data_IF_303623396731
#
_entry.id   IF_303623396731
#
_cell.length_a   1.000
_cell.length_b   1.000
_cell.length_c   1.000
_cell.angle_alpha   90.00
_cell.angle_beta   90.00
_cell.angle_gamma   90.00
#
_symmetry.space_group_name_H-M   'P 1'
#
loop_
_entity.id
_entity.type
_entity.pdbx_description
1 polymer ?
#
# COMPACT_ATOMS: atom_id res chain seq x y z
N UNK A 1 -10.25 -72.25 -1.77
CA UNK A 1 -11.20 -71.45 -0.69
C UNK A 1 -10.40 -70.62 0.08
N UNK A 2 -10.32 -69.38 -0.91
CA UNK A 2 -10.18 -67.95 0.31
C UNK A 2 -9.42 -67.70 0.43
N UNK A 3 -8.00 -66.76 -0.33
CA UNK A 3 -8.38 -65.07 -0.62
C UNK A 3 -7.74 -64.26 -0.07
N UNK A 4 -7.11 -63.50 -0.14
CA UNK A 4 -6.51 -62.00 0.60
C UNK A 4 -5.74 -61.87 1.69
N UNK A 5 -4.42 -60.99 1.77
CA UNK A 5 -5.06 -59.65 0.98
C UNK A 5 -2.99 -59.06 1.51
N UNK A 6 -2.64 -58.49 0.17
CA UNK A 6 -1.54 -57.42 0.00
C UNK A 6 -1.83 -56.48 1.15
N UNK A 7 -0.96 -56.02 1.50
CA UNK A 7 -0.61 -54.76 2.62
C UNK A 7 -0.02 -53.72 1.83
N UNK A 8 -0.62 -52.78 1.47
CA UNK A 8 -0.36 -51.35 0.41
C UNK A 8 -0.49 -50.62 1.38
N UNK A 9 0.79 -50.62 2.01
CA UNK A 9 0.91 -48.96 2.96
C UNK A 9 0.89 -47.69 1.96
N UNK A 10 0.03 -47.19 2.36
CA UNK A 10 -0.16 -45.61 1.19
C UNK A 10 0.08 -44.63 2.76
N UNK A 11 1.42 -44.24 2.67
CA UNK A 11 1.98 -43.23 3.00
C UNK A 11 1.75 -41.47 2.19
N UNK A 12 0.52 -40.57 3.29
CA UNK A 12 -0.16 -39.53 2.77
C UNK A 12 1.01 -38.48 3.28
N UNK A 13 1.59 -37.96 2.00
CA UNK A 13 2.85 -36.71 2.76
C UNK A 13 1.50 -35.40 2.68
N UNK A 14 1.65 -34.70 4.00
CA UNK A 14 0.45 -33.96 4.31
C UNK A 14 1.55 -32.60 3.64
N UNK A 15 1.61 -32.23 3.21
CA UNK A 15 2.55 -30.47 2.62
C UNK A 15 1.42 -29.46 3.15
N UNK A 16 2.34 -28.73 4.59
CA UNK A 16 1.50 -28.02 5.71
C UNK A 16 2.18 -26.97 4.26
N UNK A 17 1.29 -26.04 3.88
CA UNK A 17 1.88 -24.79 3.36
C UNK A 17 1.67 -23.77 4.74
N UNK A 18 2.77 -23.87 5.13
CA UNK A 18 3.02 -22.71 6.36
C UNK A 18 3.05 -21.17 6.16
N UNK A 19 1.79 -20.79 5.86
CA UNK A 19 1.25 -19.48 5.43
C UNK A 19 2.39 -18.63 5.73
N UNK A 20 3.50 -17.67 5.91
CA UNK A 20 3.96 -16.94 6.47
C UNK A 20 3.11 -16.05 6.93
N UNK A 21 2.58 -15.11 7.93
CA UNK A 21 2.24 -13.87 8.21
C UNK A 21 3.12 -12.80 7.43
N UNK A 22 2.18 -12.36 6.49
CA UNK A 22 2.73 -11.40 6.10
C UNK A 22 2.50 -9.82 6.69
N UNK A 23 3.74 -9.52 7.29
CA UNK A 23 3.25 -8.27 8.59
C UNK A 23 2.94 -7.11 7.99
N UNK A 24 2.01 -6.83 7.75
CA UNK A 24 1.53 -5.16 6.87
C UNK A 24 2.28 -4.30 8.08
N UNK A 25 3.41 -3.58 7.59
CA UNK A 25 4.41 -2.74 8.51
C UNK A 25 3.16 -1.28 8.59
N UNK A 26 3.09 -0.84 9.69
CA UNK A 26 2.26 0.12 10.20
C UNK A 26 3.12 0.64 9.56
N UNK A 27 1.89 1.38 8.66
CA UNK A 27 2.39 2.95 7.21
C UNK A 27 2.90 4.29 7.78
N UNK A 28 2.14 4.39 9.21
CA UNK A 28 2.68 5.80 9.81
C UNK A 28 4.37 5.34 10.10
N UNK A 29 4.58 4.38 10.27
CA UNK A 29 6.11 4.30 10.85
C UNK A 29 6.66 4.06 9.21
N UNK A 30 6.61 3.32 8.56
CA UNK A 30 6.70 3.61 7.08
C UNK A 30 7.22 4.98 6.32
N UNK A 31 6.06 6.00 6.54
CA UNK A 31 5.95 7.04 6.13
C UNK A 31 7.02 7.94 6.60
N UNK A 32 6.86 7.84 8.36
CA UNK A 32 8.08 8.55 9.45
C UNK A 32 9.54 7.95 8.57
N UNK A 33 9.58 6.82 8.35
CA UNK A 33 11.41 6.26 7.95
C UNK A 33 11.51 6.58 6.89
N UNK A 34 10.85 7.02 5.45
CA UNK A 34 10.82 7.28 4.47
C UNK A 34 11.05 8.88 3.91
N UNK A 35 9.88 9.75 5.11
CA UNK A 35 10.32 11.05 5.16
C UNK A 35 10.58 11.63 6.77
N UNK A 36 11.82 12.08 6.76
CA UNK A 36 12.37 12.60 8.28
C UNK A 36 12.27 14.37 7.85
N UNK A 37 12.16 14.25 9.02
CA UNK A 37 11.08 15.76 9.82
C UNK A 37 12.58 16.90 9.51
N UNK A 38 13.03 17.09 7.97
CA UNK A 38 13.64 17.66 7.53
C UNK A 38 13.19 19.41 6.70
N UNK A 39 12.89 18.86 6.03
CA UNK A 39 11.83 19.72 4.90
C UNK A 39 10.33 19.22 4.75
N UNK A 40 9.84 18.26 5.04
CA UNK A 40 8.62 17.83 5.08
C UNK A 40 8.33 16.83 6.23
N UNK A 41 7.23 17.07 7.31
CA UNK A 41 6.57 16.45 8.45
C UNK A 41 5.46 15.63 7.66
N UNK A 42 5.69 14.19 7.68
CA UNK A 42 4.84 13.62 7.52
C UNK A 42 3.67 13.87 8.59
N UNK A 43 2.35 13.73 8.43
CA UNK A 43 1.27 14.30 9.64
C UNK A 43 0.50 12.76 9.49
N UNK A 44 0.24 12.12 8.53
CA UNK A 44 -0.97 11.10 8.77
C UNK A 44 -1.58 10.41 7.01
N UNK A 45 -2.34 9.79 7.16
CA UNK A 45 -2.58 9.05 6.06
C UNK A 45 -4.43 9.32 6.17
N UNK A 46 -5.21 9.59 5.25
CA UNK A 46 -6.85 9.02 4.77
C UNK A 46 -6.84 7.87 3.92
N UNK A 47 -8.07 7.09 4.39
CA UNK A 47 -8.06 6.01 3.49
C UNK A 47 -9.68 6.32 3.13
N UNK A 48 -9.66 6.74 1.66
CA UNK A 48 -11.07 7.12 1.20
C UNK A 48 -11.79 5.86 -0.13
N UNK A 49 -12.98 6.09 0.42
CA UNK A 49 -13.56 4.79 -0.88
C UNK A 49 -14.02 5.84 -1.88
N UNK A 50 -14.30 5.20 -3.12
CA UNK A 50 -14.92 5.84 -4.07
C UNK A 50 -15.85 5.06 -4.19
N UNK A 51 -17.28 5.67 -3.59
CA UNK A 51 -18.48 5.14 -3.96
C UNK A 51 -18.99 5.24 -5.25
N UNK A 52 -18.77 6.36 -6.22
CA UNK A 52 -19.13 6.36 -7.45
C UNK A 52 -18.92 5.23 -8.40
N UNK A 53 -17.76 4.31 -7.94
CA UNK A 53 -17.36 2.86 -8.57
C UNK A 53 -18.44 1.48 -8.12
N UNK A 54 -19.34 1.04 -9.16
CA UNK A 54 -20.13 0.06 -8.73
C UNK A 54 -19.52 -0.83 -8.06
N UNK A 55 -19.83 -1.34 -6.99
CA UNK A 55 -19.08 -2.80 -6.36
C UNK A 55 -19.21 -3.75 -7.13
N UNK A 56 -19.79 -4.43 -8.12
CA UNK A 56 -20.12 -5.17 -9.35
C UNK A 56 -19.02 -4.70 -10.44
N UNK A 57 -18.12 -3.72 -10.40
CA UNK A 57 -17.11 -3.88 -11.38
C UNK A 57 -15.91 -4.50 -11.81
N UNK A 58 -16.05 -4.92 -10.30
CA UNK A 58 -14.11 -5.83 -9.98
C UNK A 58 -13.28 -4.91 -9.94
N UNK A 59 -12.93 -3.51 -9.21
CA UNK A 59 -12.38 -3.03 -9.91
C UNK A 59 -12.07 -2.63 -8.19
N UNK A 60 -10.67 -1.98 -7.75
CA UNK A 60 -10.48 -1.09 -6.17
C UNK A 60 -11.30 -0.11 -6.00
N UNK A 61 -11.28 -0.07 -5.48
CA UNK A 61 -12.42 1.16 -4.97
C UNK A 61 -11.51 2.11 -3.86
N UNK A 62 -10.53 2.07 -3.67
CA UNK A 62 -9.80 2.98 -2.58
C UNK A 62 -8.74 3.64 -2.77
N UNK A 63 -8.78 5.34 -2.55
CA UNK A 63 -7.01 5.41 -2.92
C UNK A 63 -6.81 5.96 -1.15
N UNK A 64 -5.42 6.29 -1.35
CA UNK A 64 -4.64 6.96 0.13
C UNK A 64 -4.27 8.55 -0.33
N UNK A 65 -4.62 9.20 0.62
CA UNK A 65 -4.02 10.67 0.59
C UNK A 65 -3.24 10.19 2.09
N UNK A 66 -1.90 11.11 1.16
CA UNK A 66 -1.28 11.04 1.97
C UNK A 66 -0.41 12.41 2.61
N UNK A 67 -0.80 12.89 4.06
CA UNK A 67 -0.81 14.62 4.26
C UNK A 67 0.72 14.39 4.89
N UNK A 68 1.48 15.96 4.17
CA UNK A 68 2.52 16.27 4.41
C UNK A 68 2.30 17.86 5.11
N UNK A 69 3.08 18.18 6.35
CA UNK A 69 3.48 20.00 6.43
C UNK A 69 4.82 20.52 6.15
N UNK A 70 4.91 21.34 5.06
CA UNK A 70 6.09 22.13 4.90
C UNK A 70 6.31 23.12 5.80
N UNK A 71 7.43 23.39 6.04
CA UNK A 71 8.02 24.24 7.23
C UNK A 71 8.81 25.33 6.43
N UNK A 72 8.59 25.20 5.30
CA UNK A 72 9.72 26.07 4.61
C UNK A 72 8.44 26.46 3.44
N UNK A 73 9.25 28.01 2.55
CA UNK A 73 8.51 28.43 1.63
C UNK A 73 7.76 27.65 0.39
N UNK A 74 6.29 28.01 0.49
CA UNK A 74 5.55 27.20 -0.69
C UNK A 74 5.67 28.17 -2.04
N UNK A 75 6.94 27.94 -2.45
CA UNK A 75 7.10 28.19 -4.22
C UNK A 75 6.12 27.02 -4.61
N UNK A 76 5.56 27.01 -6.08
CA UNK A 76 4.78 26.21 -7.22
C UNK A 76 5.94 25.19 -7.44
N UNK A 77 7.02 26.30 -7.58
CA UNK A 77 7.94 24.70 -8.46
C UNK A 77 8.39 24.10 -7.37
N UNK A 78 8.67 24.41 -5.85
CA UNK A 78 9.69 23.52 -4.77
C UNK A 78 7.97 22.81 -4.51
N UNK A 79 6.65 23.14 -4.62
CA UNK A 79 5.69 21.85 -4.10
C UNK A 79 5.30 21.00 -5.22
N UNK A 80 5.98 21.35 -6.32
CA UNK A 80 5.86 20.37 -7.55
C UNK A 80 7.09 19.53 -7.76
N UNK A 81 8.24 19.58 -7.09
CA UNK A 81 9.73 19.31 -6.94
C UNK A 81 9.39 17.92 -5.61
N UNK A 82 8.69 18.89 -4.53
CA UNK A 82 8.26 17.72 -3.70
C UNK A 82 7.38 16.79 -3.84
N UNK A 83 6.38 17.10 -4.27
CA UNK A 83 5.35 16.23 -5.08
C UNK A 83 5.85 15.18 -5.91
N UNK A 84 6.44 15.25 -6.83
CA UNK A 84 7.63 14.32 -7.58
C UNK A 84 8.35 13.53 -6.86
N UNK A 85 8.98 14.15 -5.73
CA UNK A 85 9.88 13.29 -4.72
C UNK A 85 8.83 12.11 -4.00
N UNK A 86 8.20 13.02 -3.24
CA UNK A 86 7.10 11.83 -2.35
C UNK A 86 6.79 10.63 -3.40
N UNK A 87 5.70 11.27 -4.29
CA UNK A 87 5.12 10.13 -5.36
C UNK A 87 6.64 9.57 -5.68
N UNK A 88 7.89 9.21 -6.39
CA UNK A 88 8.02 8.84 -6.87
C UNK A 88 8.73 7.82 -5.94
N UNK A 89 9.32 8.36 -4.84
CA UNK A 89 10.09 7.12 -2.90
C UNK A 89 8.49 6.43 -2.76
N UNK A 90 7.40 6.90 -3.12
CA UNK A 90 6.36 5.64 -3.01
C UNK A 90 5.91 4.91 -3.98
N UNK A 91 6.25 5.23 -5.16
CA UNK A 91 5.66 4.14 -6.40
C UNK A 91 6.79 3.19 -6.56
N UNK A 92 8.21 3.97 -6.25
CA UNK A 92 9.57 2.79 -6.59
C UNK A 92 9.11 1.98 -5.30
N UNK A 93 8.73 1.94 -4.37
CA UNK A 93 8.87 1.13 -2.93
C UNK A 93 7.94 0.15 -3.44
N UNK A 94 7.85 -1.13 -4.37
CA UNK A 94 7.37 -2.04 -4.65
C UNK A 94 6.55 -3.10 -3.51
N UNK A 95 7.17 -3.06 -2.33
CA UNK A 95 6.65 -3.78 -0.96
C UNK A 95 5.51 -3.02 -0.83
N UNK A 96 5.71 -1.57 -0.20
CA UNK A 96 4.76 -0.80 0.00
C UNK A 96 3.00 -0.71 -1.40
N UNK A 97 3.53 -0.58 -1.94
CA UNK A 97 2.49 -0.63 -3.71
C UNK A 97 1.84 -2.25 -3.62
N UNK A 98 2.24 -2.92 -3.51
CA UNK A 98 1.87 -4.50 -3.65
C UNK A 98 1.27 -4.82 -1.79
N UNK A 99 1.64 -4.20 -1.14
CA UNK A 99 0.66 -3.88 0.18
C UNK A 99 -0.43 -3.50 0.14
N UNK A 100 -0.37 -2.36 -0.53
CA UNK A 100 -1.48 -1.39 -0.36
C UNK A 100 -2.59 -1.97 -1.87
N UNK A 101 -2.03 -2.17 -3.07
CA UNK A 101 -3.11 -3.02 -3.61
C UNK A 101 -3.39 -4.37 -3.00
N UNK A 102 -3.29 -5.19 -2.00
CA UNK A 102 -3.83 -6.34 -1.29
C UNK A 102 -4.33 -6.12 -0.78
N UNK A 103 -4.76 -4.72 -0.71
CA UNK A 103 -5.68 -4.04 0.70
C UNK A 103 -6.90 -3.43 0.07
N UNK A 104 -6.85 -3.11 -1.14
CA UNK A 104 -7.98 -2.69 -2.52
C UNK A 104 -7.82 -1.23 -2.44
N UNK A 105 -6.16 -0.96 -2.41
CA UNK A 105 -6.30 0.44 -2.68
C UNK A 105 -4.91 1.06 -4.10
N UNK A 106 -5.86 1.26 -5.14
CA UNK A 106 -5.43 1.36 -6.80
C UNK A 106 -5.01 2.87 -7.19
N UNK A 107 -4.54 3.84 -5.84
CA UNK A 107 -4.04 5.04 -6.01
C UNK A 107 -3.65 5.06 -5.07
N UNK A 108 -2.25 6.66 -4.92
CA UNK A 108 -1.94 7.10 -3.88
C UNK A 108 -1.61 8.66 -4.16
N UNK A 109 -2.33 9.53 -3.61
CA UNK A 109 -2.12 10.75 -3.26
C UNK A 109 -1.32 11.77 -2.62
N UNK A 110 -0.92 12.81 -2.93
CA UNK A 110 -0.39 13.59 -1.94
C UNK A 110 -1.24 14.85 -1.48
N UNK A 111 -1.65 15.18 -0.15
CA UNK A 111 -1.60 17.00 0.24
C UNK A 111 -0.74 17.29 1.10
N UNK A 112 -0.56 18.72 0.82
CA UNK A 112 -0.21 19.20 1.82
C UNK A 112 -0.91 21.08 2.53
N UNK A 113 -2.21 20.76 2.08
CA UNK A 113 -3.02 21.44 2.47
C UNK A 113 -4.14 20.73 2.37
N UNK A 114 -5.63 21.40 3.27
CA UNK A 114 -6.87 21.02 3.25
C UNK A 114 -7.65 20.87 1.97
N UNK A 115 -7.09 21.97 0.70
CA UNK A 115 -7.54 22.77 -0.17
C UNK A 115 -6.92 21.51 -1.92
N UNK A 116 -5.94 20.94 -1.68
CA UNK A 116 -4.89 20.44 -2.79
C UNK A 116 -4.36 18.84 -2.62
N UNK A 117 -4.78 18.11 -3.42
CA UNK A 117 -4.23 17.04 -3.52
C UNK A 117 -3.65 16.56 -4.86
N UNK A 118 -2.43 15.89 -5.03
CA UNK A 118 -2.04 15.62 -6.00
C UNK A 118 -1.75 14.04 -6.53
N UNK A 119 -2.26 13.37 -7.19
CA UNK A 119 -1.88 12.29 -7.61
C UNK A 119 -1.04 11.50 -7.97
N UNK A 120 -0.10 10.30 -7.55
CA UNK A 120 1.00 9.57 -7.69
C UNK A 120 0.37 8.66 -9.29
N UNK A 121 0.63 9.25 -10.38
CA UNK A 121 0.53 8.30 -11.31
C UNK A 121 2.28 7.94 -11.61
N UNK A 122 2.42 6.39 -12.20
CA UNK A 122 3.61 5.98 -12.11
C UNK A 122 3.76 6.25 -13.52
#
# INVERSE_FOLDING_TARGET
MVRHSALLTLASVLISLSATPVQAENIDLLMTRLFPHNELTYIGFDSVEREDIPVASGVDRKYLIVDFRSNGENSREKQIARVHRICTTLLTNKDLISDLSQQGYDMVSVAFDRHSQYDCLP
#
